data_IF_604664598713
#
_entry.id   IF_604664598713
#
_cell.length_a   1.000
_cell.length_b   1.000
_cell.length_c   1.000
_cell.angle_alpha   90.00
_cell.angle_beta   90.00
_cell.angle_gamma   90.00
#
_symmetry.space_group_name_H-M   'P 1'
#
loop_
_entity.id
_entity.type
_entity.pdbx_description
1 polymer ?
#
# COMPACT_ATOMS: atom_id res chain seq x y z
N UNK A 1 2.78 22.79 35.43
CA UNK A 1 2.28 23.71 34.41
C UNK A 1 2.31 22.80 32.97
N UNK A 2 0.62 21.90 32.07
CA UNK A 2 1.06 22.00 31.12
C UNK A 2 1.08 22.64 30.14
N UNK A 3 2.24 22.42 29.25
CA UNK A 3 2.80 23.58 28.31
C UNK A 3 1.56 23.41 27.33
N UNK A 4 0.50 24.22 27.51
CA UNK A 4 -0.91 23.93 26.55
C UNK A 4 -0.15 24.56 24.78
N UNK A 5 0.66 23.41 24.92
CA UNK A 5 0.72 22.92 23.03
C UNK A 5 -0.93 23.47 22.08
N UNK A 6 -1.17 24.34 21.86
CA UNK A 6 -2.52 24.68 20.97
C UNK A 6 -2.40 23.38 19.79
N UNK A 7 -3.24 22.20 20.24
CA UNK A 7 -3.61 20.95 19.41
C UNK A 7 -4.26 21.46 18.42
N UNK A 8 -4.34 20.71 16.95
CA UNK A 8 -4.78 20.47 16.08
C UNK A 8 -5.92 19.92 15.32
N UNK A 9 -6.81 20.82 14.89
CA UNK A 9 -7.66 19.68 14.23
C UNK A 9 -7.25 19.16 12.53
N UNK A 10 -7.30 17.78 12.58
CA UNK A 10 -6.73 17.17 11.23
C UNK A 10 -7.28 17.26 10.16
N UNK A 11 -7.48 17.34 8.60
CA UNK A 11 -8.06 16.54 7.58
C UNK A 11 -7.54 15.93 7.24
N UNK A 12 -7.44 14.26 7.07
CA UNK A 12 -7.00 13.52 6.31
C UNK A 12 -7.79 13.40 4.69
N UNK A 13 -7.25 13.21 3.59
CA UNK A 13 -8.04 13.03 2.38
C UNK A 13 -7.43 12.25 2.04
N UNK A 14 -8.29 11.55 1.23
CA UNK A 14 -8.29 10.44 0.09
C UNK A 14 -9.62 10.02 -0.85
N UNK A 15 -9.03 9.90 -2.07
CA UNK A 15 -9.37 9.32 -3.13
C UNK A 15 -11.43 8.87 -2.69
N UNK A 16 -10.75 7.67 -1.83
CA UNK A 16 -11.89 6.59 -1.68
C UNK A 16 -11.86 6.11 -0.10
N UNK A 17 -12.64 5.60 0.74
CA UNK A 17 -12.05 4.62 1.68
C UNK A 17 -12.53 3.11 1.62
N UNK A 18 -12.18 2.35 0.36
CA UNK A 18 -12.29 1.15 -0.33
C UNK A 18 -11.24 0.38 0.48
N UNK A 19 -11.15 -0.74 -0.28
CA UNK A 19 -9.81 -1.54 0.03
C UNK A 19 -8.46 -1.00 -0.73
N UNK A 20 -7.92 -0.88 -0.24
CA UNK A 20 -6.76 -0.47 -0.53
C UNK A 20 -5.87 -0.34 0.32
N UNK A 21 -3.98 0.09 -0.08
CA UNK A 21 -3.13 -0.09 0.62
C UNK A 21 -3.11 1.91 1.22
N UNK A 22 -3.36 2.85 0.31
CA UNK A 22 -3.34 3.72 1.20
C UNK A 22 -4.31 4.26 1.49
N UNK A 23 -5.76 3.80 1.30
CA UNK A 23 -6.98 3.88 2.16
C UNK A 23 -6.58 2.93 3.60
N UNK A 24 -6.22 2.25 3.78
CA UNK A 24 -5.63 1.58 5.43
C UNK A 24 -4.47 2.33 5.69
N UNK A 25 -3.72 3.07 5.47
CA UNK A 25 -2.63 4.05 6.07
C UNK A 25 -3.55 5.20 6.32
N UNK A 26 -4.53 5.61 5.38
CA UNK A 26 -5.12 6.92 5.86
C UNK A 26 -6.45 6.50 7.50
N UNK A 27 -6.74 4.93 7.57
CA UNK A 27 -7.67 4.56 8.68
C UNK A 27 -6.89 4.67 9.44
N UNK A 28 -5.52 3.85 9.87
CA UNK A 28 -5.00 3.64 10.86
C UNK A 28 -4.23 4.84 10.99
N UNK A 29 -3.56 5.83 10.90
CA UNK A 29 -3.31 7.55 11.03
C UNK A 29 -4.80 8.00 11.79
N UNK A 30 -5.36 8.30 10.96
CA UNK A 30 -6.60 8.45 11.56
C UNK A 30 -6.89 8.10 13.03
N UNK A 31 -7.18 6.79 12.84
CA UNK A 31 -7.37 6.19 14.37
C UNK A 31 -6.23 6.21 15.34
N UNK A 32 -5.55 5.90 14.95
CA UNK A 32 -4.21 5.40 16.34
C UNK A 32 -3.38 7.09 16.85
N UNK A 33 -3.44 7.79 16.10
CA UNK A 33 -3.35 8.93 16.47
C UNK A 33 -3.96 10.49 16.35
N UNK A 34 -5.46 10.10 16.71
CA UNK A 34 -5.85 10.30 17.42
C UNK A 34 -5.87 11.52 18.12
N UNK A 35 -5.46 10.81 19.43
CA UNK A 35 -4.85 11.29 20.54
C UNK A 35 -3.88 12.55 20.87
N UNK A 36 -2.97 12.72 19.63
CA UNK A 36 -2.06 13.85 19.29
C UNK A 36 -2.82 15.00 18.49
N UNK A 37 -4.16 14.71 18.12
CA UNK A 37 -5.17 16.51 17.78
C UNK A 37 -6.42 16.18 18.62
N UNK A 38 -6.85 17.91 18.23
CA UNK A 38 -8.11 18.00 19.00
C UNK A 38 -9.57 17.18 18.57
N UNK A 39 -9.47 17.43 17.28
CA UNK A 39 -10.50 16.79 16.48
C UNK A 39 -9.71 16.15 15.15
N UNK A 40 -10.33 14.77 14.54
CA UNK A 40 -9.67 13.64 13.49
C UNK A 40 -10.85 14.08 12.33
N UNK A 41 -10.70 14.31 11.29
CA UNK A 41 -11.76 14.08 10.07
C UNK A 41 -11.09 13.36 8.87
N UNK A 42 -12.02 13.08 8.51
CA UNK A 42 -11.46 12.31 7.07
C UNK A 42 -12.71 12.28 5.88
N UNK A 43 -11.95 12.60 4.67
CA UNK A 43 -12.74 12.87 3.86
C UNK A 43 -12.34 12.43 2.36
N UNK A 44 -13.60 11.74 1.59
CA UNK A 44 -13.13 10.87 0.19
C UNK A 44 -14.64 10.93 -0.18
N UNK A 45 -14.83 9.94 -1.61
CA UNK A 45 -16.06 9.28 -1.97
C UNK A 45 -17.09 8.36 -1.01
N UNK A 46 -16.16 8.08 -0.17
CA UNK A 46 -16.63 6.90 1.27
C UNK A 46 -16.17 5.38 0.79
N UNK A 47 -16.43 4.40 1.14
CA UNK A 47 -16.34 3.12 1.23
C UNK A 47 -16.38 1.98 2.26
N UNK A 48 -15.47 1.00 2.57
CA UNK A 48 -15.57 0.13 3.58
C UNK A 48 -15.25 0.67 4.80
N UNK A 49 -13.86 1.32 4.41
CA UNK A 49 -13.45 2.02 5.92
C UNK A 49 -14.62 3.02 6.65
N UNK A 50 -15.48 3.77 6.09
CA UNK A 50 -16.18 4.36 6.74
C UNK A 50 -16.97 3.63 8.12
N UNK A 51 -17.69 2.62 8.17
CA UNK A 51 -18.02 1.93 9.33
C UNK A 51 -17.15 2.29 10.69
N UNK A 52 -15.92 1.78 10.19
CA UNK A 52 -14.88 1.38 11.12
C UNK A 52 -14.37 3.26 11.51
N UNK A 53 -14.33 3.87 10.52
CA UNK A 53 -14.46 4.98 11.05
C UNK A 53 -14.67 5.76 12.35
N UNK A 54 -16.33 5.41 12.16
CA UNK A 54 -17.29 5.83 12.78
C UNK A 54 -17.40 5.06 14.37
N UNK A 55 -17.12 4.19 14.39
CA UNK A 55 -16.99 3.01 15.21
C UNK A 55 -15.46 3.31 16.41
N UNK A 56 -14.40 4.35 15.66
CA UNK A 56 -13.25 5.14 16.57
C UNK A 56 -13.55 6.04 16.53
N UNK A 57 -14.69 6.87 16.57
CA UNK A 57 -15.18 8.16 16.58
C UNK A 57 -14.45 9.55 15.99
N UNK A 58 -14.48 8.78 14.48
CA UNK A 58 -13.73 10.04 13.55
C UNK A 58 -14.64 10.16 12.10
N UNK A 59 -14.65 11.51 12.31
CA UNK A 59 -16.08 11.86 11.47
C UNK A 59 -15.74 12.20 9.91
N UNK A 60 -16.33 11.19 9.37
CA UNK A 60 -16.18 10.84 7.63
C UNK A 60 -17.11 12.10 7.01
N UNK A 61 -16.23 12.48 5.96
CA UNK A 61 -16.99 13.80 4.89
C UNK A 61 -17.28 13.28 3.67
N UNK A 62 -18.27 13.23 3.40
CA UNK A 62 -18.35 12.25 1.82
C UNK A 62 -18.06 13.57 0.83
N UNK A 63 -17.37 13.38 0.27
CA UNK A 63 -17.40 14.73 -1.05
C UNK A 63 -16.73 13.85 -2.66
N UNK A 64 -17.13 15.08 -3.65
CA UNK A 64 -17.05 14.10 -4.91
C UNK A 64 -15.50 13.41 -5.22
N UNK A 65 -15.59 13.00 -6.22
CA UNK A 65 -14.27 12.01 -6.48
C UNK A 65 -13.24 13.30 -6.92
N UNK A 66 -12.35 13.38 -6.49
CA UNK A 66 -10.97 14.32 -6.37
C UNK A 66 -10.20 14.26 -8.06
N UNK A 67 -10.65 12.74 -8.23
CA UNK A 67 -9.65 12.64 -9.59
C UNK A 67 -11.11 13.21 -10.93
N UNK A 68 -12.02 13.77 -11.15
CA UNK A 68 -13.18 13.93 -11.77
C UNK A 68 -12.65 15.35 -12.33
N UNK A 69 -12.43 15.58 -14.06
CA UNK A 69 -11.70 16.63 -14.63
C UNK A 69 -12.64 17.72 -15.01
N UNK A 70 -14.23 17.38 -14.62
CA UNK A 70 -15.48 18.57 -14.79
C UNK A 70 -15.31 19.77 -14.15
N UNK A 71 -15.15 20.52 -14.44
CA UNK A 71 -14.99 22.07 -14.22
C UNK A 71 -16.18 22.32 -12.72
N UNK A 72 -17.68 22.00 -13.32
CA UNK A 72 -18.26 21.65 -11.95
C UNK A 72 -18.62 21.24 -11.19
N UNK A 73 -17.52 19.99 -11.27
CA UNK A 73 -17.13 19.47 -10.13
C UNK A 73 -16.34 19.41 -9.38
N UNK A 74 -15.29 20.00 -9.76
CA UNK A 74 -13.91 20.68 -9.51
C UNK A 74 -14.30 21.66 -8.36
N UNK A 75 -14.97 22.75 -8.84
CA UNK A 75 -15.76 23.86 -8.32
C UNK A 75 -16.79 23.45 -6.82
N UNK A 76 -17.22 22.52 -7.37
CA UNK A 76 -18.07 21.75 -5.75
C UNK A 76 -17.19 21.32 -4.91
N UNK A 77 -16.07 20.51 -5.21
CA UNK A 77 -15.23 19.71 -4.46
C UNK A 77 -14.85 20.86 -3.67
N UNK A 78 -14.06 22.12 -4.45
CA UNK A 78 -13.33 23.36 -3.52
C UNK A 78 -14.23 23.50 -2.65
N UNK A 79 -15.39 24.01 -3.09
CA UNK A 79 -16.47 24.41 -1.93
C UNK A 79 -16.66 23.91 -0.90
N UNK A 80 -16.59 22.20 -0.96
CA UNK A 80 -16.76 21.59 -0.26
C UNK A 80 -15.60 21.64 1.16
N UNK A 81 -14.65 21.33 0.11
CA UNK A 81 -13.27 21.06 1.27
C UNK A 81 -13.31 22.59 1.75
N UNK A 82 -13.35 23.68 1.30
CA UNK A 82 -13.52 25.28 2.28
C UNK A 82 -14.24 25.25 3.63
N UNK A 83 -15.82 24.50 3.08
CA UNK A 83 -17.16 24.24 4.01
C UNK A 83 -16.15 23.32 5.23
N UNK A 84 -16.05 22.25 5.13
CA UNK A 84 -15.23 21.40 5.86
C UNK A 84 -14.13 22.17 6.77
N UNK A 85 -13.12 22.73 6.10
CA UNK A 85 -11.87 23.31 6.85
C UNK A 85 -12.52 24.48 7.75
N UNK A 86 -13.72 24.71 7.35
CA UNK A 86 -13.96 26.41 8.03
C UNK A 86 -14.97 25.62 9.21
N UNK A 87 -15.87 24.98 9.00
CA UNK A 87 -16.95 24.51 10.02
C UNK A 87 -16.41 23.51 11.11
N UNK A 88 -15.08 23.18 11.03
CA UNK A 88 -14.35 22.12 11.72
C UNK A 88 -13.21 23.03 12.53
N UNK A 89 -12.69 23.95 11.82
CA UNK A 89 -11.55 25.21 12.54
C UNK A 89 -10.54 24.06 12.10
N UNK A 90 -10.17 23.59 10.85
CA UNK A 90 -9.45 22.80 10.38
C UNK A 90 -7.99 23.48 10.35
N UNK A 91 -6.90 23.08 11.10
CA UNK A 91 -5.45 23.80 10.50
C UNK A 91 -4.33 23.32 10.14
N UNK A 92 -5.00 21.46 10.15
CA UNK A 92 -3.43 20.66 9.30
C UNK A 92 -4.55 19.83 8.29
N UNK A 93 -4.16 20.13 7.11
CA UNK A 93 -4.86 19.13 5.88
C UNK A 93 -3.56 18.11 5.24
N UNK A 94 -3.87 16.82 5.59
CA UNK A 94 -2.85 15.76 5.11
C UNK A 94 -3.36 15.10 3.71
N UNK A 95 -3.02 15.17 3.05
CA UNK A 95 -3.31 14.54 1.50
C UNK A 95 -3.30 13.27 1.45
N UNK A 96 -3.67 12.31 0.67
CA UNK A 96 -2.83 10.99 0.38
C UNK A 96 -3.28 10.84 -1.02
N UNK A 97 -3.76 11.75 -2.04
CA UNK A 97 -4.07 12.09 -3.15
C UNK A 97 -3.31 13.03 -3.91
N UNK A 98 -3.14 12.83 -5.14
CA UNK A 98 -2.17 14.03 -6.12
C UNK A 98 -3.03 15.40 -6.21
N UNK A 99 -4.13 14.58 -6.50
CA UNK A 99 -5.67 16.05 -7.54
C UNK A 99 -5.91 16.37 -5.59
N UNK A 100 -5.96 15.80 -4.60
CA UNK A 100 -6.59 16.15 -3.47
C UNK A 100 -5.03 17.44 -3.17
N UNK A 101 -3.83 16.95 -3.24
CA UNK A 101 -3.33 17.51 -2.59
C UNK A 101 -3.29 19.62 -3.68
N UNK A 102 -3.37 19.10 -4.99
CA UNK A 102 -4.12 20.40 -5.92
C UNK A 102 -5.19 21.17 -5.27
N UNK A 103 -6.04 20.87 -5.28
CA UNK A 103 -7.09 21.61 -4.35
C UNK A 103 -6.50 21.87 -2.90
N UNK A 104 -5.71 21.11 -2.41
CA UNK A 104 -5.46 22.18 -1.12
C UNK A 104 -4.49 23.33 -1.27
N UNK A 105 -3.67 23.10 -1.95
CA UNK A 105 -3.10 24.18 -2.81
C UNK A 105 -3.23 25.37 -2.80
N UNK A 106 -4.89 25.55 -3.63
CA UNK A 106 -5.48 25.96 -4.30
C UNK A 106 -6.08 26.98 -3.07
N UNK A 107 -6.63 25.88 -1.89
CA UNK A 107 -7.39 26.80 -0.78
C UNK A 107 -6.16 27.28 -0.11
N UNK A 108 -5.12 26.97 -0.15
CA UNK A 108 -4.53 27.82 0.51
C UNK A 108 -4.02 29.24 0.48
N UNK A 109 -3.81 29.72 -0.92
CA UNK A 109 -4.32 31.03 -1.35
C UNK A 109 -5.36 31.67 -0.42
N UNK A 110 -6.23 31.10 -0.20
CA UNK A 110 -7.50 31.71 0.49
C UNK A 110 -7.27 31.87 1.74
N UNK A 111 -6.53 30.67 2.62
CA UNK A 111 -6.25 29.96 3.89
C UNK A 111 -4.46 30.00 4.24
N UNK A 112 -3.81 30.97 4.26
CA UNK A 112 -2.30 30.86 3.90
C UNK A 112 -1.31 30.69 5.38
N UNK A 113 -2.76 30.34 6.30
CA UNK A 113 -1.96 29.15 7.81
C UNK A 113 -2.27 28.03 7.65
N UNK A 114 -3.23 27.63 7.00
CA UNK A 114 -3.21 26.05 6.26
C UNK A 114 -1.92 25.49 6.15
N UNK A 115 -1.77 24.45 6.97
CA UNK A 115 -0.60 23.31 7.54
C UNK A 115 -0.93 22.65 6.02
N UNK A 116 -0.47 21.70 5.08
CA UNK A 116 -0.54 21.02 4.23
C UNK A 116 0.92 19.76 4.44
N UNK A 117 -0.09 18.56 4.66
CA UNK A 117 0.93 17.55 4.48
C UNK A 117 0.55 16.71 3.26
N UNK A 118 1.60 16.57 2.59
CA UNK A 118 1.07 15.37 1.26
C UNK A 118 2.04 13.65 1.30
N UNK A 119 1.22 12.81 1.47
CA UNK A 119 2.19 11.40 1.79
C UNK A 119 1.89 10.84 0.05
N UNK A 120 3.16 11.10 -0.63
CA UNK A 120 3.00 10.05 -1.73
C UNK A 120 3.39 8.20 -1.42
N UNK A 121 2.30 7.79 -1.85
CA UNK A 121 1.95 6.69 -2.00
C UNK A 121 2.90 6.02 -3.38
N UNK A 122 3.10 6.32 -4.29
CA UNK A 122 3.47 6.54 -5.60
C UNK A 122 4.74 6.49 -6.27
N UNK A 123 5.11 6.39 -7.22
CA UNK A 123 5.87 6.77 -8.34
C UNK A 123 5.14 7.30 -9.85
N UNK A 124 5.43 8.69 -9.45
CA UNK A 124 4.61 9.46 -10.78
C UNK A 124 5.73 9.62 -12.07
N UNK A 125 5.05 9.66 -13.08
CA UNK A 125 5.88 10.33 -14.29
C UNK A 125 5.10 11.23 -15.44
N UNK A 126 3.82 11.27 -14.85
CA UNK A 126 2.92 11.88 -15.69
C UNK A 126 2.41 13.37 -14.85
N UNK A 127 2.09 14.57 -15.22
CA UNK A 127 2.01 15.59 -15.05
C UNK A 127 2.81 16.49 -13.94
N UNK A 128 3.84 16.13 -13.85
CA UNK A 128 4.81 16.44 -13.11
C UNK A 128 4.68 18.24 -12.59
N UNK A 129 4.53 18.99 -13.91
CA UNK A 129 4.48 20.39 -13.33
C UNK A 129 2.99 21.03 -12.33
N UNK A 130 1.98 19.98 -12.83
CA UNK A 130 1.41 20.50 -12.02
C UNK A 130 1.37 19.67 -10.68
N UNK A 131 1.69 18.46 -10.74
CA UNK A 131 2.05 18.07 -9.18
C UNK A 131 3.73 18.70 -8.63
N UNK A 132 4.27 19.39 -9.00
CA UNK A 132 5.17 20.52 -8.54
C UNK A 132 4.22 22.07 -7.72
N UNK A 133 3.52 22.06 -8.64
CA UNK A 133 2.13 23.30 -8.39
C UNK A 133 1.94 22.84 -7.01
N UNK A 134 1.03 21.78 -6.90
CA UNK A 134 0.33 21.24 -5.88
C UNK A 134 1.14 20.74 -4.81
N UNK A 135 2.33 20.19 -4.69
CA UNK A 135 3.21 20.08 -3.59
C UNK A 135 3.94 21.38 -3.29
N UNK A 136 3.90 22.36 -3.67
CA UNK A 136 5.30 23.29 -3.81
C UNK A 136 5.11 23.85 -2.17
N UNK A 137 4.00 24.16 -1.27
CA UNK A 137 4.06 24.44 0.01
C UNK A 137 3.53 23.34 1.05
N UNK A 138 3.44 21.83 0.70
CA UNK A 138 3.38 20.62 1.24
C UNK A 138 4.63 19.84 1.71
N UNK A 139 4.81 20.04 3.51
CA UNK A 139 4.93 18.65 3.61
C UNK A 139 5.54 17.14 3.55
N UNK A 140 6.06 17.16 2.18
CA UNK A 140 5.98 15.77 1.66
C UNK A 140 6.75 14.87 2.38
N UNK A 141 5.83 13.46 2.66
CA UNK A 141 6.13 12.27 2.95
C UNK A 141 6.62 11.36 1.82
N UNK A 142 7.32 10.59 1.77
CA UNK A 142 7.60 9.57 0.66
C UNK A 142 7.13 8.18 1.48
N UNK A 143 6.53 7.14 1.25
CA UNK A 143 6.64 5.78 1.42
C UNK A 143 7.58 5.22 1.66
N UNK A 144 8.63 5.48 0.67
CA UNK A 144 10.13 4.39 0.70
C UNK A 144 11.07 5.61 0.03
N UNK A 145 12.25 4.99 -0.26
CA UNK A 145 13.24 5.53 -0.71
C UNK A 145 13.10 6.11 -2.66
N UNK A 146 12.25 5.19 -2.84
CA UNK A 146 11.89 5.11 -4.49
C UNK A 146 10.68 6.46 -4.99
N UNK A 147 9.75 6.54 -4.16
CA UNK A 147 8.75 7.57 -3.96
C UNK A 147 9.93 9.10 -3.68
N UNK A 148 10.69 8.84 -2.50
CA UNK A 148 11.45 10.41 -1.81
C UNK A 148 11.92 10.70 -3.89
N UNK A 149 12.86 9.72 -4.10
CA UNK A 149 14.03 10.23 -5.12
C UNK A 149 13.17 10.37 -6.52
N UNK A 150 11.61 10.04 -6.70
CA UNK A 150 10.77 10.72 -7.67
C UNK A 150 10.49 11.89 -7.51
N UNK A 151 10.02 12.16 -6.00
CA UNK A 151 9.96 13.47 -5.40
C UNK A 151 10.74 14.77 -6.00
N UNK A 152 12.49 14.23 -5.19
CA UNK A 152 13.55 14.79 -5.97
C UNK A 152 13.57 15.76 -7.14
N UNK A 153 13.69 13.82 -8.07
CA UNK A 153 14.44 14.24 -9.34
C UNK A 153 13.12 14.66 -9.94
N UNK A 154 12.34 14.00 -10.49
CA UNK A 154 11.11 13.94 -11.45
C UNK A 154 10.28 15.50 -11.26
N UNK A 155 9.59 15.09 -9.90
CA UNK A 155 8.65 16.41 -9.18
C UNK A 155 9.53 17.49 -9.37
N UNK A 156 10.54 17.43 -8.54
CA UNK A 156 11.69 18.78 -8.23
C UNK A 156 10.92 19.08 -7.22
N UNK A 157 11.13 18.18 -5.86
CA UNK A 157 10.62 18.91 -4.12
C UNK A 157 11.98 17.98 -3.86
N UNK A 158 12.71 19.09 -2.80
CA UNK A 158 13.80 18.71 -2.51
C UNK A 158 13.53 18.13 -1.11
N UNK A 159 12.99 19.14 -0.14
CA UNK A 159 11.93 18.40 1.21
C UNK A 159 11.24 17.61 1.00
N UNK A 160 11.58 15.97 1.49
CA UNK A 160 11.35 14.99 1.76
C UNK A 160 11.55 13.98 2.41
N UNK A 161 10.52 13.93 3.79
CA UNK A 161 10.64 12.92 4.36
C UNK A 161 10.49 10.86 4.38
N UNK A 162 10.96 10.69 4.48
CA UNK A 162 10.97 9.08 4.06
C UNK A 162 10.36 8.31 4.95
N UNK A 163 8.84 7.99 5.47
CA UNK A 163 8.35 7.27 6.75
C UNK A 163 7.81 5.87 5.98
N UNK A 164 8.55 4.74 6.39
CA UNK A 164 8.03 3.53 5.92
C UNK A 164 6.86 3.12 5.97
N UNK A 165 5.32 3.02 5.21
CA UNK A 165 4.48 1.97 5.71
C UNK A 165 4.79 0.89 6.79
N UNK A 166 4.27 0.77 8.01
CA UNK A 166 3.96 -0.70 8.87
C UNK A 166 2.68 -0.87 8.61
N UNK A 167 2.53 -2.36 8.42
CA UNK A 167 1.45 -2.99 8.91
C UNK A 167 0.55 -3.44 9.88
N UNK A 168 -0.02 -3.12 10.44
CA UNK A 168 -0.83 -4.14 11.50
C UNK A 168 -1.73 -4.84 10.97
N UNK A 169 -1.34 -6.15 11.10
CA UNK A 169 -2.15 -7.57 11.41
C UNK A 169 -2.37 -8.26 12.55
N UNK A 170 -3.66 -8.53 12.49
CA UNK A 170 -4.05 -9.22 13.81
C UNK A 170 -3.42 -11.01 13.79
N UNK A 171 -2.62 -10.77 14.95
CA UNK A 171 -2.21 -12.48 15.13
C UNK A 171 -2.96 -13.17 15.17
N UNK A 172 -2.91 -14.24 13.88
CA UNK A 172 -3.64 -15.69 13.64
C UNK A 172 -2.62 -16.57 13.61
N UNK A 173 -2.64 -17.84 14.21
CA UNK A 173 -2.42 -18.91 14.21
C UNK A 173 -3.29 -20.40 13.31
N UNK A 174 -4.55 -19.42 12.72
CA UNK A 174 -5.46 -19.96 11.82
C UNK A 174 -4.65 -20.20 10.70
N UNK A 175 -5.21 -21.27 9.94
CA UNK A 175 -4.97 -21.32 8.24
C UNK A 175 -5.67 -21.47 7.55
N UNK A 176 -6.08 -21.80 6.53
CA UNK A 176 -7.15 -21.52 5.09
C UNK A 176 -7.05 -23.55 4.92
N UNK A 177 -8.19 -23.64 5.50
CA UNK A 177 -8.30 -25.36 5.40
C UNK A 177 -7.88 -25.85 3.78
N UNK A 178 -8.62 -25.20 2.73
CA UNK A 178 -8.36 -25.28 1.41
C UNK A 178 -7.01 -25.32 0.94
N UNK A 179 -6.22 -24.66 1.12
CA UNK A 179 -4.69 -24.01 1.19
C UNK A 179 -4.04 -25.47 1.88
N UNK A 180 -4.17 -25.50 2.99
CA UNK A 180 -3.73 -26.28 3.68
C UNK A 180 -3.90 -27.84 3.03
N UNK A 181 -5.22 -28.70 2.86
CA UNK A 181 -5.06 -29.84 2.26
C UNK A 181 -4.27 -30.49 0.75
N UNK A 182 -4.30 -28.73 -0.27
CA UNK A 182 -3.57 -29.12 -1.10
C UNK A 182 -2.15 -29.63 -1.04
N UNK A 183 -2.01 -30.85 -1.37
CA UNK A 183 -0.19 -31.52 -1.74
C UNK A 183 0.54 -30.61 -2.12
N UNK A 184 2.04 -30.78 -1.61
CA UNK A 184 3.05 -30.04 -2.47
C UNK A 184 3.30 -29.18 -1.59
N UNK A 185 4.06 -27.85 -2.33
CA UNK A 185 4.51 -26.81 -2.23
C UNK A 185 3.27 -25.96 -2.33
N UNK A 186 3.32 -24.72 -1.10
CA UNK A 186 2.05 -23.65 -1.79
C UNK A 186 2.81 -22.58 -1.39
N UNK A 187 2.43 -21.78 -2.66
CA UNK A 187 2.51 -20.50 -3.02
C UNK A 187 2.15 -19.40 -3.39
N UNK A 188 1.77 -18.20 -2.86
CA UNK A 188 1.04 -17.29 -2.37
C UNK A 188 1.09 -16.13 -3.14
N UNK A 189 0.11 -15.80 -3.34
CA UNK A 189 0.35 -14.00 -4.22
C UNK A 189 -1.03 -13.58 -4.18
N UNK A 190 -0.79 -12.17 -3.28
CA UNK A 190 -1.46 -11.30 -2.51
C UNK A 190 -1.70 -9.87 -2.76
N UNK A 191 -2.38 -9.76 -4.42
CA UNK A 191 -2.54 -8.71 -4.87
C UNK A 191 -3.99 -8.41 -5.80
N UNK A 192 -4.27 -7.11 -6.21
CA UNK A 192 -5.17 -6.67 -6.98
C UNK A 192 -5.13 -7.06 -8.09
N UNK A 193 -6.01 -7.86 -9.11
CA UNK A 193 -6.14 -8.24 -10.35
C UNK A 193 -6.13 -7.08 -11.52
N UNK A 194 -4.57 -6.56 -11.40
CA UNK A 194 -4.78 -5.12 -12.30
C UNK A 194 -3.27 -5.35 -13.31
N UNK A 195 -3.12 -4.89 -13.76
CA UNK A 195 -2.17 -4.75 -15.23
C UNK A 195 -0.64 -4.72 -14.14
N UNK A 196 -0.42 -3.51 -13.03
CA UNK A 196 0.34 -3.28 -12.39
C UNK A 196 1.36 -4.16 -11.89
N UNK A 197 0.48 -5.46 -11.20
CA UNK A 197 0.54 -6.47 -10.49
C UNK A 197 0.98 -7.51 -11.54
N UNK A 198 1.20 -7.41 -12.70
CA UNK A 198 1.97 -8.42 -13.37
C UNK A 198 1.64 -9.90 -13.54
N UNK A 199 0.17 -9.97 -13.29
CA UNK A 199 -0.23 -11.60 -12.62
C UNK A 199 -0.01 -12.32 -14.08
N UNK A 200 -0.32 -11.59 -15.49
CA UNK A 200 -0.09 -12.30 -16.43
C UNK A 200 1.08 -13.15 -16.74
N UNK A 201 2.21 -12.14 -16.04
CA UNK A 201 3.67 -12.90 -16.05
C UNK A 201 4.19 -14.03 -15.25
N UNK A 202 3.06 -13.88 -13.84
CA UNK A 202 3.66 -15.15 -13.01
C UNK A 202 2.61 -16.46 -13.50
N UNK A 203 1.60 -16.18 -14.20
CA UNK A 203 0.76 -17.27 -14.75
C UNK A 203 1.81 -17.76 -15.79
N UNK A 204 2.57 -17.39 -16.52
CA UNK A 204 2.84 -17.69 -17.72
C UNK A 204 4.34 -18.77 -17.19
N UNK A 205 4.55 -17.86 -16.03
CA UNK A 205 6.31 -18.12 -14.84
C UNK A 205 5.80 -20.00 -14.72
N UNK A 206 4.44 -20.17 -13.83
CA UNK A 206 3.97 -21.29 -13.73
C UNK A 206 3.61 -22.56 -14.44
N UNK A 207 4.00 -21.97 -15.73
CA UNK A 207 3.94 -22.82 -16.82
C UNK A 207 5.27 -23.30 -17.54
N UNK A 208 6.18 -22.99 -16.44
CA UNK A 208 7.66 -23.30 -16.91
C UNK A 208 8.77 -23.85 -15.27
N UNK A 209 7.71 -23.29 -14.50
CA UNK A 209 7.90 -24.10 -13.37
C UNK A 209 7.92 -25.58 -13.32
N UNK A 210 9.29 -26.38 -12.77
CA UNK A 210 9.35 -27.46 -13.39
C UNK A 210 8.97 -28.93 -12.25
N UNK A 211 9.17 -27.84 -10.74
CA UNK A 211 8.39 -28.81 -9.57
C UNK A 211 6.76 -29.13 -10.10
N UNK A 212 6.36 -30.31 -10.22
CA UNK A 212 4.86 -30.28 -10.26
C UNK A 212 4.00 -30.19 -9.18
N UNK A 213 5.16 -30.28 -7.86
CA UNK A 213 3.86 -30.06 -6.53
C UNK A 213 3.63 -29.00 -6.22
N UNK A 214 4.00 -27.76 -7.12
CA UNK A 214 3.78 -26.45 -6.35
C UNK A 214 2.82 -25.68 -7.09
N UNK A 215 1.89 -25.66 -6.18
CA UNK A 215 0.18 -25.00 -6.21
C UNK A 215 0.59 -23.30 -5.97
N UNK A 216 -0.33 -22.66 -6.81
CA UNK A 216 -0.26 -20.81 -6.50
C UNK A 216 -1.45 -20.67 -6.25
N UNK A 217 -1.91 -20.03 -4.78
CA UNK A 217 -2.99 -19.47 -4.85
C UNK A 217 -2.79 -17.98 -4.72
N UNK A 218 -3.75 -17.19 -5.72
CA UNK A 218 -4.13 -16.13 -5.85
C UNK A 218 -4.86 -15.25 -5.15
N UNK A 219 -4.98 -14.49 -4.19
CA UNK A 219 -5.53 -13.80 -3.40
C UNK A 219 -6.28 -12.22 -3.73
N UNK A 220 -7.08 -12.00 -3.97
CA UNK A 220 -7.51 -10.76 -3.98
C UNK A 220 -8.73 -10.42 -5.71
N UNK A 221 -8.94 -9.78 -5.72
CA UNK A 221 -10.30 -9.67 -7.09
C UNK A 221 -9.67 -8.24 -8.04
N UNK A 222 -10.16 -8.03 -9.38
CA UNK A 222 -9.55 -6.79 -9.70
C UNK A 222 -10.33 -6.80 -11.29
N UNK A 223 -9.88 -5.98 -11.88
CA UNK A 223 -10.89 -6.12 -13.78
C UNK A 223 -10.07 -7.30 -14.33
N UNK A 224 -8.77 -8.01 -14.18
CA UNK A 224 -8.65 -8.57 -14.99
C UNK A 224 -8.63 -10.11 -14.76
N UNK A 225 -9.48 -10.53 -13.92
CA UNK A 225 -10.17 -11.60 -13.12
C UNK A 225 -10.03 -12.87 -14.29
N UNK A 226 -11.36 -12.50 -15.13
CA UNK A 226 -11.68 -12.99 -15.90
C UNK A 226 -10.47 -13.71 -17.41
N UNK A 227 -9.60 -11.95 -17.86
CA UNK A 227 -8.66 -12.79 -18.86
C UNK A 227 -7.49 -13.75 -17.97
N UNK A 228 -6.95 -13.17 -16.75
CA UNK A 228 -6.24 -14.38 -16.09
C UNK A 228 -6.91 -15.85 -15.48
N UNK A 229 -8.26 -15.98 -15.87
CA UNK A 229 -8.80 -17.41 -15.46
C UNK A 229 -8.49 -18.10 -16.53
N UNK A 230 -8.82 -17.20 -18.43
CA UNK A 230 -8.88 -17.99 -19.53
C UNK A 230 -7.41 -18.03 -19.79
N UNK A 231 -6.46 -17.44 -19.70
CA UNK A 231 -5.00 -17.64 -19.78
C UNK A 231 -4.36 -19.41 -18.87
N UNK A 232 -4.71 -19.48 -17.77
CA UNK A 232 -4.92 -20.55 -16.59
C UNK A 232 -4.99 -21.92 -17.10
N UNK A 233 -6.40 -21.59 -17.85
CA UNK A 233 -6.89 -22.68 -18.84
C UNK A 233 -5.86 -23.19 -20.26
N UNK A 234 -5.64 -21.75 -21.00
CA UNK A 234 -5.30 -21.84 -21.75
C UNK A 234 -3.56 -22.72 -21.78
N UNK A 235 -3.24 -22.32 -20.62
CA UNK A 235 -1.92 -23.40 -20.20
C UNK A 235 -2.03 -24.90 -19.95
N UNK A 236 -3.35 -24.87 -19.62
CA UNK A 236 -3.44 -26.23 -18.46
C UNK A 236 -2.98 -26.48 -17.16
N UNK A 237 -3.37 -25.00 -16.54
CA UNK A 237 -2.70 -24.59 -15.56
C UNK A 237 -3.78 -24.94 -14.33
N UNK A 238 -5.32 -25.20 -14.67
CA UNK A 238 -6.38 -25.29 -13.54
C UNK A 238 -6.17 -25.91 -12.19
N UNK A 239 -5.25 -26.71 -12.39
CA UNK A 239 -4.92 -27.91 -11.54
C UNK A 239 -4.23 -27.44 -10.12
N UNK A 240 -3.33 -26.44 -11.02
CA UNK A 240 -1.92 -25.76 -10.14
C UNK A 240 -2.39 -24.26 -9.95
N UNK A 241 -3.11 -23.31 -10.45
CA UNK A 241 -3.53 -22.11 -10.07
C UNK A 241 -4.61 -21.92 -9.48
N UNK A 242 -4.74 -21.68 -8.06
CA UNK A 242 -6.40 -21.36 -7.47
C UNK A 242 -6.31 -19.96 -7.28
N UNK A 243 -7.69 -19.33 -8.18
CA UNK A 243 -8.12 -17.78 -7.29
C UNK A 243 -9.20 -18.12 -6.81
N UNK A 244 -8.64 -17.41 -5.56
CA UNK A 244 -9.36 -17.41 -4.02
C UNK A 244 -10.09 -15.83 -3.69
N UNK A 245 -10.51 -14.96 -4.77
CA UNK A 245 -10.78 -14.24 -4.61
C UNK A 245 -10.65 -13.04 -3.77
N UNK A 246 -11.50 -12.06 -3.13
CA UNK A 246 -11.05 -11.04 -2.14
C UNK A 246 -11.42 -11.95 -1.04
N UNK A 247 -10.40 -12.04 -0.01
CA UNK A 247 -10.30 -12.62 1.61
C UNK A 247 -10.07 -11.41 2.28
N UNK A 248 -10.73 -11.48 3.14
CA UNK A 248 -10.53 -10.37 4.84
C UNK A 248 -9.41 -11.45 5.61
N UNK A 249 -9.58 -12.40 5.78
CA UNK A 249 -8.42 -13.39 6.60
C UNK A 249 -7.06 -13.64 5.67
N UNK A 250 -6.27 -12.68 5.65
CA UNK A 250 -5.17 -12.33 4.80
C UNK A 250 -4.10 -13.31 5.53
N UNK A 251 -4.02 -13.27 6.72
CA UNK A 251 -3.04 -13.41 7.75
C UNK A 251 -3.52 -14.83 7.81
N UNK A 252 -4.55 -15.38 7.70
CA UNK A 252 -4.67 -17.01 8.00
C UNK A 252 -3.93 -17.68 6.40
N UNK A 253 -4.33 -16.96 5.42
CA UNK A 253 -4.02 -16.89 3.61
C UNK A 253 -2.55 -17.25 4.08
N UNK A 254 -1.64 -16.34 4.76
CA UNK A 254 -0.19 -16.62 4.33
C UNK A 254 0.04 -17.15 5.11
N UNK A 255 0.26 -17.59 6.31
CA UNK A 255 0.14 -18.75 7.40
C UNK A 255 0.15 -20.23 6.23
N UNK A 256 -0.99 -20.16 5.62
CA UNK A 256 -1.21 -21.22 4.77
C UNK A 256 -0.10 -21.69 3.76
N UNK A 257 0.71 -20.47 3.44
CA UNK A 257 1.82 -20.29 2.41
C UNK A 257 3.16 -21.07 2.92
N UNK A 258 4.22 -21.77 1.69
CA UNK A 258 5.31 -22.07 2.26
C UNK A 258 6.30 -20.68 2.25
N UNK A 259 5.71 -19.48 0.93
CA UNK A 259 6.29 -18.82 0.75
C UNK A 259 5.21 -17.73 -0.30
N UNK A 260 5.72 -16.77 -0.73
CA UNK A 260 5.32 -16.00 -1.39
C UNK A 260 5.87 -15.20 -2.84
N UNK A 261 4.72 -15.02 -3.93
CA UNK A 261 5.25 -14.45 -4.71
C UNK A 261 4.48 -12.91 -5.46
N UNK A 262 5.77 -11.98 -5.78
CA UNK A 262 4.96 -10.60 -6.07
C UNK A 262 5.56 -10.40 -7.62
N UNK A 263 4.63 -10.44 -8.55
CA UNK A 263 5.22 -10.34 -9.88
C UNK A 263 4.95 -8.21 -10.64
N UNK A 264 4.98 -7.81 -9.52
CA UNK A 264 4.57 -6.60 -9.66
C UNK A 264 5.42 -5.57 -10.78
N UNK A 265 4.89 -5.23 -11.84
CA UNK A 265 5.64 -4.23 -12.58
C UNK A 265 6.03 -2.92 -11.88
N UNK A 266 5.07 -2.35 -11.09
CA UNK A 266 6.05 -1.11 -10.76
C UNK A 266 5.00 -0.74 -8.87
N UNK A 267 5.81 -0.30 -8.43
CA UNK A 267 5.42 0.22 -6.69
C UNK A 267 5.66 1.19 -6.08
N UNK A 268 4.80 1.98 -5.42
CA UNK A 268 5.65 2.82 -4.53
C UNK A 268 6.10 2.20 -3.13
N UNK A 269 5.20 1.75 -2.69
CA UNK A 269 6.08 0.45 -1.68
C UNK A 269 5.01 -0.99 -1.28
N UNK A 270 5.24 -1.87 -1.48
CA UNK A 270 4.42 -3.04 -1.44
C UNK A 270 4.45 -3.31 -0.16
N UNK A 271 2.69 -3.25 0.27
CA UNK A 271 2.30 -3.64 1.64
C UNK A 271 2.61 -5.04 1.41
N UNK A 272 2.18 -5.80 0.72
CA UNK A 272 2.10 -7.52 0.52
C UNK A 272 3.77 -8.11 1.34
N UNK A 273 4.58 -7.45 0.27
CA UNK A 273 5.76 -7.73 1.02
C UNK A 273 6.00 -7.41 2.34
N UNK A 274 5.95 -6.42 2.80
CA UNK A 274 5.89 -6.18 4.19
C UNK A 274 4.68 -7.06 4.98
N UNK A 275 3.94 -7.15 4.83
CA UNK A 275 2.77 -8.92 5.37
C UNK A 275 3.76 -9.86 5.61
N UNK A 276 4.05 -10.05 4.13
CA UNK A 276 4.87 -11.27 3.81
C UNK A 276 6.09 -11.84 4.99
N UNK A 277 6.56 -10.51 5.30
CA UNK A 277 7.65 -10.53 6.00
C UNK A 277 7.51 -10.65 7.83
N UNK A 278 6.43 -9.63 8.09
CA UNK A 278 5.58 -9.86 9.44
C UNK A 278 5.30 -11.40 9.82
N UNK A 279 4.98 -12.21 8.96
CA UNK A 279 4.42 -13.32 9.21
C UNK A 279 5.39 -14.21 8.77
N UNK A 280 6.63 -14.04 8.94
CA UNK A 280 7.58 -14.91 9.17
C UNK A 280 7.84 -15.62 7.66
N UNK A 281 7.58 -15.00 6.64
CA UNK A 281 7.60 -15.89 5.30
C UNK A 281 8.60 -15.37 4.04
N UNK A 282 9.32 -15.68 3.49
CA UNK A 282 10.30 -15.11 2.59
C UNK A 282 9.42 -15.30 0.93
N UNK A 283 10.10 -13.99 -0.33
CA UNK A 283 9.39 -14.03 -0.82
C UNK A 283 9.95 -14.07 -2.21
N UNK A 284 9.67 -14.52 -3.54
CA UNK A 284 10.29 -14.17 -4.29
C UNK A 284 9.29 -12.66 -5.36
N UNK A 285 10.00 -11.97 -5.89
CA UNK A 285 9.84 -10.68 -5.82
C UNK A 285 10.54 -10.00 -7.06
N UNK A 286 9.50 -9.02 -8.18
CA UNK A 286 10.09 -8.60 -9.42
C UNK A 286 11.31 -7.50 -8.71
N UNK A 287 12.96 -7.41 -9.69
CA UNK A 287 13.16 -6.47 -8.82
C UNK A 287 13.01 -4.59 -9.51
N UNK A 288 12.10 -4.34 -8.71
CA UNK A 288 11.89 -2.70 -9.33
C UNK A 288 11.64 -2.25 -7.59
N UNK A 289 12.05 -0.49 -7.97
CA UNK A 289 11.81 0.36 -6.93
C UNK A 289 10.62 0.17 -6.26
N UNK A 290 10.35 0.30 -5.08
CA UNK A 290 9.52 0.03 -4.01
C UNK A 290 9.73 -1.41 -3.54
N UNK A 291 10.27 -2.40 -4.64
CA UNK A 291 10.64 -3.87 -3.95
C UNK A 291 11.06 -4.17 -3.75
N UNK A 292 13.02 -3.77 -4.19
CA UNK A 292 14.25 -3.80 -4.06
C UNK A 292 14.95 -2.82 -2.49
N UNK A 293 13.88 -1.69 -2.30
CA UNK A 293 14.46 -1.66 -1.05
C UNK A 293 13.68 -2.62 0.11
N UNK A 294 12.52 -3.42 -0.38
CA UNK A 294 12.39 -4.08 0.70
C UNK A 294 12.86 -5.44 0.71
N UNK A 295 12.75 -6.22 -0.13
CA UNK A 295 13.53 -7.57 -0.42
C UNK A 295 14.94 -7.19 -1.49
N UNK A 296 16.33 -8.10 -0.45
CA UNK A 296 17.18 -8.23 -0.99
C UNK A 296 17.80 -9.51 -0.86
N UNK A 297 19.17 -10.20 -1.57
CA UNK A 297 19.07 -11.50 -1.11
C UNK A 297 19.41 -12.60 0.03
N UNK A 298 19.35 -11.60 1.32
CA UNK A 298 19.25 -12.29 2.86
C UNK A 298 18.19 -12.62 3.31
N UNK A 299 16.98 -11.89 2.56
CA UNK A 299 15.65 -12.05 2.74
C UNK A 299 14.66 -12.67 2.14
N UNK A 300 15.11 -12.38 0.98
CA UNK A 300 14.48 -13.36 -0.48
C UNK A 300 14.74 -13.12 -1.66
N UNK A 301 14.22 -14.05 -3.19
CA UNK A 301 14.58 -13.61 -3.81
C UNK A 301 14.32 -12.48 -5.00
N UNK A 302 14.99 -11.49 -5.84
CA UNK A 302 14.64 -10.75 -6.89
C UNK A 302 14.96 -11.51 -8.12
N UNK A 303 13.97 -10.58 -8.87
CA UNK A 303 13.84 -11.48 -10.32
C UNK A 303 13.52 -10.00 -11.65
N UNK A 304 14.28 -10.34 -12.87
CA UNK A 304 13.88 -8.91 -13.02
C UNK A 304 12.29 -9.03 -13.73
N UNK A 305 11.56 -7.76 -13.74
CA UNK A 305 10.45 -7.60 -14.22
C UNK A 305 10.04 -8.15 -15.72
N UNK A 306 8.79 -8.52 -15.72
CA UNK A 306 8.34 -9.27 -17.24
C UNK A 306 9.20 -10.30 -17.39
N UNK A 307 9.86 -11.26 -16.20
CA UNK A 307 10.73 -12.02 -17.28
C UNK A 307 10.08 -13.56 -16.24
N UNK A 308 9.29 -14.15 -16.83
CA UNK A 308 8.97 -15.63 -15.99
C UNK A 308 9.96 -16.35 -16.11
N UNK A 309 10.58 -16.60 -16.80
CA UNK A 309 11.76 -17.92 -16.77
C UNK A 309 12.58 -17.44 -15.47
N UNK A 310 12.96 -16.59 -15.12
CA UNK A 310 13.74 -16.17 -13.92
C UNK A 310 12.70 -15.94 -12.78
N UNK A 311 11.68 -15.87 -13.15
CA UNK A 311 10.57 -15.95 -11.73
C UNK A 311 10.53 -17.78 -11.98
N UNK A 312 10.07 -18.50 -12.64
CA UNK A 312 9.97 -20.03 -12.75
C UNK A 312 11.39 -20.21 -11.95
N UNK A 313 12.39 -20.21 -12.21
CA UNK A 313 13.64 -20.88 -11.49
C UNK A 313 13.86 -20.09 -10.08
N UNK A 314 13.21 -19.04 -9.52
CA UNK A 314 13.62 -18.67 -8.44
C UNK A 314 12.17 -19.70 -7.39
N UNK A 315 11.21 -20.00 -8.17
CA UNK A 315 10.30 -20.80 -7.38
C UNK A 315 10.23 -21.98 -7.39
N UNK A 316 10.81 -22.34 -8.48
CA UNK A 316 11.49 -24.40 -8.11
C UNK A 316 12.74 -24.07 -6.84
N UNK A 317 13.68 -23.13 -6.65
CA UNK A 317 14.50 -23.23 -6.04
C UNK A 317 14.43 -23.09 -4.78
N UNK A 318 13.08 -22.05 -4.38
CA UNK A 318 12.63 -21.94 -3.24
C UNK A 318 11.50 -23.43 -2.66
N UNK A 319 11.16 -24.32 -3.69
CA UNK A 319 10.20 -25.13 -3.36
C UNK A 319 10.94 -25.88 -3.04
N UNK A 320 12.39 -26.11 -3.63
CA UNK A 320 13.31 -27.78 -3.43
C UNK A 320 13.78 -27.27 -2.37
N UNK A 321 14.40 -25.93 -1.67
CA UNK A 321 15.28 -26.03 -1.12
C UNK A 321 14.94 -25.68 0.39
N UNK A 322 14.24 -25.91 1.30
CA UNK A 322 13.35 -25.50 2.29
C UNK A 322 14.36 -25.20 3.16
N UNK A 323 15.97 -25.68 3.68
CA UNK A 323 16.50 -24.68 4.70
C UNK A 323 17.08 -23.64 4.17
N UNK A 324 16.86 -23.15 2.67
CA UNK A 324 17.41 -21.81 2.21
C UNK A 324 16.46 -21.13 2.72
N UNK A 325 15.17 -21.55 1.89
CA UNK A 325 13.73 -20.69 2.40
C UNK A 325 13.40 -20.12 3.95
N UNK A 326 13.61 -21.28 4.85
CA UNK A 326 13.25 -20.66 6.45
C UNK A 326 14.77 -20.29 6.86
N UNK A 327 15.94 -19.89 6.15
CA UNK A 327 16.70 -18.86 6.46
C UNK A 327 16.64 -17.75 5.68
N UNK A 328 16.11 -17.35 4.95
CA UNK A 328 15.46 -16.27 4.11
C UNK A 328 14.28 -15.98 4.89
N UNK A 329 13.28 -16.37 5.36
CA UNK A 329 11.84 -16.10 6.14
C UNK A 329 12.47 -15.39 7.75
N UNK A 330 13.66 -16.37 8.42
CA UNK A 330 13.78 -15.49 9.56
C UNK A 330 14.55 -14.42 9.31
N UNK A 331 15.41 -13.87 8.55
CA UNK A 331 15.87 -12.45 7.88
C UNK A 331 14.69 -11.80 7.56
N UNK A 332 13.68 -12.45 6.61
CA UNK A 332 12.73 -11.67 6.14
C UNK A 332 11.88 -11.13 7.63
N UNK A 333 12.01 -11.68 8.85
CA UNK A 333 10.73 -11.48 10.03
C UNK A 333 11.70 -10.33 10.81
N UNK A 334 13.11 -10.54 10.68
CA UNK A 334 14.24 -9.54 11.53
C UNK A 334 14.41 -8.05 10.73
N UNK A 335 14.28 -7.90 9.24
CA UNK A 335 13.81 -7.07 8.81
C UNK A 335 12.40 -6.28 9.28
N UNK A 336 11.68 -6.53 8.83
CA UNK A 336 10.41 -5.89 9.86
C UNK A 336 10.63 -5.61 10.55
N UNK A 337 10.88 -6.04 11.87
CA UNK A 337 10.77 -6.09 13.11
C UNK A 337 11.90 -4.84 13.43
N UNK A 338 12.71 -4.43 12.64
CA UNK A 338 13.92 -3.40 12.33
C UNK A 338 13.52 -1.82 12.12
N UNK A 339 12.56 -2.52 10.75
CA UNK A 339 12.16 -1.32 10.02
C UNK A 339 11.00 -0.99 9.13
N UNK A 340 10.23 -1.95 9.01
CA UNK A 340 8.87 -1.88 8.89
C UNK A 340 7.46 -2.15 9.98
N UNK A 341 7.89 -2.19 11.31
CA UNK A 341 7.03 -2.70 12.19
C UNK A 341 5.90 -1.56 12.76
N UNK A 342 5.03 -1.82 12.82
CA UNK A 342 3.68 -0.94 12.86
C UNK A 342 4.08 0.11 14.12
N UNK A 343 4.97 -0.23 15.03
CA UNK A 343 5.06 1.09 16.10
C UNK A 343 5.93 1.85 15.42
N UNK A 344 7.06 1.95 14.58
CA UNK A 344 8.38 2.85 13.91
C UNK A 344 7.62 3.58 13.14
N UNK A 345 6.18 3.08 12.25
CA UNK A 345 5.50 3.57 11.80
C UNK A 345 4.67 4.81 12.15
N UNK A 346 4.15 4.27 13.23
CA UNK A 346 3.37 5.16 14.01
C UNK A 346 4.06 6.17 15.20
N UNK A 347 5.33 6.16 15.25
CA UNK A 347 6.29 6.80 15.92
C UNK A 347 6.54 8.17 14.94
N UNK A 348 6.93 7.49 14.07
CA UNK A 348 7.63 8.49 12.82
C UNK A 348 6.68 9.41 12.09
N UNK A 349 5.44 8.98 11.96
CA UNK A 349 4.35 10.37 12.27
C UNK A 349 4.15 11.00 13.09
N UNK A 350 4.22 10.58 14.28
CA UNK A 350 3.58 11.00 15.59
C UNK A 350 4.82 12.47 15.57
N UNK A 351 6.33 11.73 15.91
CA UNK A 351 7.37 12.38 15.65
C UNK A 351 7.03 13.89 14.50
N UNK A 352 6.96 13.50 13.23
CA UNK A 352 6.90 14.46 12.04
C UNK A 352 5.56 15.17 12.43
N UNK A 353 4.44 15.32 12.42
CA UNK A 353 3.60 16.03 12.97
C UNK A 353 3.79 16.90 14.05
N UNK A 354 4.46 16.59 15.61
CA UNK A 354 4.97 16.99 16.57
C UNK A 354 6.21 18.31 15.86
N UNK A 355 6.81 18.32 15.06
CA UNK A 355 7.39 19.32 14.25
C UNK A 355 6.88 20.62 13.55
N UNK A 356 5.24 20.41 13.22
CA UNK A 356 5.16 21.10 12.35
C UNK A 356 4.06 22.33 13.21
#
# INVERSE_FOLDING_TARGET
MKNGKQKNNILHISRTMDIGGAERIVYQLATDLKDEFDQVHVASTGGLWEEKLAENGIQHHRILDVDSKQPATVLKILASLSRIIKENEITLVHTHHRMAAFYIRLLQLRHPKLIHVYTAHNVFKDKLPLYKFALGKAHAIAVGEAVSENLKTDVGIKDTTVIYNGVLMEESQDTVSEIVRTPGVKIGCIARLSEQKGLTYLIEAMSLVTNPSVSLFIVGDGELKNDLIVQTKKLGLEERIHFLGYRSDVVECINSFDFLVSSSIYEGLALSVIETFLNSKTIVATDIPGINEIVNETNGLLVPVKNPNAMAQAIDKLAGEVKFREKLAKKARLDYESKYSYSSFINNYKQFYTKL
#
